data_IF_578572991242
#
_entry.id   IF_578572991242
#
_cell.length_a   1.000
_cell.length_b   1.000
_cell.length_c   1.000
_cell.angle_alpha   90.00
_cell.angle_beta   90.00
_cell.angle_gamma   90.00
#
_symmetry.space_group_name_H-M   'P 1'
#
loop_
_entity.id
_entity.type
_entity.pdbx_description
1 polymer ?
#
# COMPACT_ATOMS: atom_id res chain seq x y z
N UNK A 1 15.24 6.36 -26.01
CA UNK A 1 14.21 6.36 -24.96
C UNK A 1 15.28 6.17 -23.51
N UNK A 2 14.44 6.97 -22.80
CA UNK A 2 15.05 7.16 -21.25
C UNK A 2 13.93 6.61 -20.20
N UNK A 3 14.49 5.97 -19.32
CA UNK A 3 14.23 5.64 -17.85
C UNK A 3 14.07 5.90 -16.54
N UNK A 4 13.50 6.27 -15.90
CA UNK A 4 13.54 6.89 -14.64
C UNK A 4 14.31 5.87 -13.78
N UNK A 5 14.93 6.35 -12.85
CA UNK A 5 15.63 5.30 -11.90
C UNK A 5 15.01 5.67 -10.23
N UNK A 6 16.18 5.25 -9.34
CA UNK A 6 15.23 5.74 -7.84
C UNK A 6 15.99 7.26 -7.56
N UNK A 7 16.73 7.43 -7.98
CA UNK A 7 16.74 9.11 -8.27
C UNK A 7 16.41 9.80 -9.33
N UNK A 8 15.67 10.86 -9.15
CA UNK A 8 14.71 11.75 -10.18
C UNK A 8 15.44 12.66 -10.53
N UNK A 9 16.81 12.92 -10.29
CA UNK A 9 17.93 13.38 -10.85
C UNK A 9 18.73 13.09 -11.44
N UNK A 10 18.38 11.67 -12.03
CA UNK A 10 19.33 10.48 -12.84
C UNK A 10 18.26 9.90 -13.61
N UNK A 11 18.42 9.70 -14.97
CA UNK A 11 17.98 9.24 -16.06
C UNK A 11 18.89 7.99 -16.54
N UNK A 12 18.31 6.85 -16.74
CA UNK A 12 18.98 5.91 -17.69
C UNK A 12 18.66 5.84 -19.02
N UNK A 13 19.90 5.76 -20.36
CA UNK A 13 19.61 5.88 -21.66
C UNK A 13 19.21 4.30 -21.84
N UNK A 14 18.17 4.04 -22.28
CA UNK A 14 17.56 2.48 -22.89
C UNK A 14 19.02 2.33 -23.97
N UNK A 15 19.00 2.93 -24.59
CA UNK A 15 20.14 2.31 -26.10
C UNK A 15 21.54 2.20 -25.36
N UNK A 16 21.95 3.26 -24.68
CA UNK A 16 23.52 3.28 -24.47
C UNK A 16 23.68 2.39 -23.03
N UNK A 17 22.24 2.14 -22.04
CA UNK A 17 22.69 1.85 -20.81
C UNK A 17 23.20 3.03 -19.81
N UNK A 18 23.70 4.43 -20.17
CA UNK A 18 23.95 5.05 -19.66
C UNK A 18 23.36 5.97 -18.69
N UNK A 19 24.07 5.87 -16.81
CA UNK A 19 22.88 6.85 -16.72
C UNK A 19 23.72 8.34 -16.59
N UNK A 20 22.24 9.11 -16.78
CA UNK A 20 22.54 10.48 -16.84
C UNK A 20 21.78 11.31 -15.69
N UNK A 21 23.04 12.50 -15.12
CA UNK A 21 22.68 12.91 -13.77
C UNK A 21 21.80 14.38 -14.82
N UNK A 22 21.23 14.53 -13.51
CA UNK A 22 20.11 16.51 -14.40
C UNK A 22 21.19 17.36 -14.93
N UNK A 23 22.62 17.29 -14.66
CA UNK A 23 23.54 18.57 -14.74
C UNK A 23 24.42 18.42 -16.16
N UNK A 24 24.35 16.90 -16.11
CA UNK A 24 24.85 16.35 -17.24
C UNK A 24 24.52 17.14 -18.56
N UNK A 25 25.51 18.01 -19.95
CA UNK A 25 24.96 17.76 -20.55
C UNK A 25 24.38 16.92 -21.71
N UNK A 26 24.32 15.58 -21.48
CA UNK A 26 23.85 14.70 -22.38
C UNK A 26 22.12 14.62 -21.50
N UNK A 27 22.10 15.47 -20.46
CA UNK A 27 20.30 15.57 -19.62
C UNK A 27 19.71 15.66 -21.06
N UNK A 28 18.39 14.96 -21.11
CA UNK A 28 17.92 14.97 -22.67
C UNK A 28 16.31 16.38 -22.39
N UNK A 29 16.78 17.22 -21.95
CA UNK A 29 15.90 18.34 -21.44
C UNK A 29 14.99 18.66 -22.69
N UNK A 30 15.15 18.68 -23.80
CA UNK A 30 14.18 18.91 -25.04
C UNK A 30 13.08 17.83 -24.79
N UNK A 31 13.83 16.80 -25.11
CA UNK A 31 12.99 15.49 -25.09
C UNK A 31 12.12 15.29 -24.11
N UNK A 32 12.40 15.94 -22.45
CA UNK A 32 11.06 15.43 -21.79
C UNK A 32 10.51 16.87 -21.89
N UNK A 33 10.26 17.52 -22.33
CA UNK A 33 9.90 18.81 -22.87
C UNK A 33 8.06 18.05 -23.45
N UNK A 34 8.05 17.17 -24.79
CA UNK A 34 7.33 16.25 -25.55
C UNK A 34 7.08 14.98 -24.61
N UNK A 35 7.91 14.31 -23.95
CA UNK A 35 7.80 13.07 -23.49
C UNK A 35 7.98 12.41 -22.35
N UNK A 36 7.58 11.19 -21.43
CA UNK A 36 7.49 11.11 -19.94
C UNK A 36 8.91 9.75 -20.39
N UNK A 37 9.66 9.57 -19.29
CA UNK A 37 10.75 8.44 -19.52
C UNK A 37 9.98 7.34 -18.77
N UNK A 38 10.18 6.09 -19.37
CA UNK A 38 9.76 5.05 -18.83
C UNK A 38 9.61 4.61 -17.22
N UNK A 39 8.67 3.72 -16.14
CA UNK A 39 9.20 4.02 -15.51
C UNK A 39 10.10 3.05 -15.23
N UNK A 40 10.98 2.83 -13.91
CA UNK A 40 11.86 2.04 -13.32
C UNK A 40 11.21 0.77 -13.62
N UNK A 41 11.57 -0.15 -14.81
CA UNK A 41 11.17 -1.84 -14.05
C UNK A 41 11.15 -2.02 -12.81
N UNK A 42 10.33 -2.84 -12.51
CA UNK A 42 10.55 -3.64 -11.09
C UNK A 42 11.42 -4.45 -11.20
N UNK A 43 11.90 -4.53 -9.68
CA UNK A 43 13.37 -5.17 -9.20
C UNK A 43 12.97 -6.64 -9.43
N UNK A 44 11.76 -7.23 -10.35
CA UNK A 44 11.29 -8.45 -10.04
C UNK A 44 10.83 -8.79 -11.53
N UNK A 45 11.33 -10.11 -12.22
CA UNK A 45 10.29 -10.34 -13.20
C UNK A 45 9.01 -10.86 -12.79
N UNK A 46 8.34 -10.65 -13.79
CA UNK A 46 6.45 -10.58 -14.04
C UNK A 46 6.13 -12.30 -13.33
N UNK A 47 5.41 -12.73 -12.62
CA UNK A 47 5.18 -13.56 -12.60
C UNK A 47 6.31 -14.44 -11.50
N UNK A 48 7.03 -13.96 -11.13
CA UNK A 48 8.29 -14.86 -10.23
C UNK A 48 7.69 -14.67 -9.00
N UNK A 49 8.57 -15.84 -8.25
CA UNK A 49 8.26 -15.69 -6.52
C UNK A 49 8.07 -14.28 -6.05
N UNK A 50 9.85 -13.38 -6.21
CA UNK A 50 9.69 -12.52 -6.01
C UNK A 50 8.93 -11.36 -6.33
N UNK A 51 8.17 -11.30 -7.48
CA UNK A 51 6.96 -10.46 -7.52
C UNK A 51 5.71 -10.85 -6.66
N UNK A 52 5.68 -12.30 -6.49
CA UNK A 52 4.23 -11.93 -5.83
C UNK A 52 4.58 -12.56 -4.32
N UNK A 53 6.22 -12.42 -3.53
CA UNK A 53 6.32 -12.01 -2.43
C UNK A 53 6.46 -10.38 -2.46
N UNK A 54 6.97 -9.67 -3.27
CA UNK A 54 6.52 -8.02 -3.01
C UNK A 54 5.67 -7.75 -3.07
N UNK A 55 4.66 -8.00 -4.18
CA UNK A 55 2.53 -7.61 -3.90
C UNK A 55 2.20 -8.27 -2.58
N UNK A 56 2.68 -9.50 -1.98
CA UNK A 56 2.28 -9.92 -0.56
C UNK A 56 2.64 -9.01 0.51
N UNK A 57 3.97 -8.50 0.36
CA UNK A 57 4.45 -7.42 1.09
C UNK A 57 3.80 -6.34 1.26
N UNK A 58 3.27 -5.62 -0.01
CA UNK A 58 2.41 -4.35 -0.84
C UNK A 58 1.14 -4.63 0.19
N UNK A 59 0.92 -5.52 -0.20
CA UNK A 59 -0.83 -6.26 0.37
C UNK A 59 -0.41 -5.67 2.13
N UNK A 60 0.24 -6.46 2.80
CA UNK A 60 0.81 -5.91 4.26
C UNK A 60 0.62 -4.68 4.97
N UNK A 61 1.44 -3.90 4.01
CA UNK A 61 1.77 -2.65 4.53
C UNK A 61 0.83 -1.58 4.11
N UNK A 62 -0.54 -2.07 3.47
CA UNK A 62 -1.70 -1.29 2.84
C UNK A 62 -2.68 -2.11 4.25
N UNK A 63 -2.77 -3.26 4.59
CA UNK A 63 -3.59 -3.63 5.95
C UNK A 63 -3.09 -3.10 7.00
N UNK A 64 -1.54 -2.76 7.25
CA UNK A 64 -0.68 -2.13 8.36
C UNK A 64 -1.80 -0.51 8.55
N UNK A 65 -1.49 -0.02 7.14
CA UNK A 65 -1.62 1.21 7.39
C UNK A 65 -2.70 1.69 7.51
N UNK A 66 -4.03 1.05 7.01
CA UNK A 66 -5.44 0.74 7.25
C UNK A 66 -5.41 0.81 9.02
N UNK A 67 -4.72 -0.16 9.64
CA UNK A 67 -4.94 -0.29 11.05
C UNK A 67 -4.43 0.99 12.08
N UNK A 68 -3.29 1.85 11.52
CA UNK A 68 -3.03 2.71 12.38
C UNK A 68 -3.53 4.04 12.21
N UNK A 69 -4.29 4.53 10.65
CA UNK A 69 -5.78 5.72 10.81
C UNK A 69 -6.62 4.95 11.79
N UNK A 70 -6.65 3.80 12.56
CA UNK A 70 -7.68 3.09 13.19
C UNK A 70 -7.18 2.94 14.69
N UNK A 71 -5.33 3.71 15.02
CA UNK A 71 -4.81 3.86 16.50
C UNK A 71 -4.44 2.64 16.86
N UNK A 72 -3.97 1.69 15.62
CA UNK A 72 -3.16 0.61 16.36
C UNK A 72 -2.00 0.32 15.84
N UNK A 73 -0.80 -0.04 16.27
CA UNK A 73 0.55 0.09 16.17
C UNK A 73 0.65 -0.90 15.12
N UNK A 74 -0.17 -2.29 14.94
CA UNK A 74 0.04 -3.80 13.82
C UNK A 74 -0.69 -3.90 13.75
N UNK A 75 -1.48 -4.92 12.86
CA UNK A 75 -2.33 -5.72 12.64
C UNK A 75 -3.17 -7.00 14.05
N UNK A 76 -1.59 -7.38 14.28
CA UNK A 76 -1.56 -8.29 15.41
C UNK A 76 -2.27 -7.70 16.48
N UNK A 77 -1.58 -6.35 16.74
CA UNK A 77 -2.51 -5.64 17.92
C UNK A 77 -4.00 -5.77 17.88
N UNK A 78 -4.34 -4.70 16.78
CA UNK A 78 -5.70 -4.97 15.97
C UNK A 78 -6.28 -6.46 16.63
N UNK A 79 -5.59 -7.22 16.08
CA UNK A 79 -6.49 -9.03 15.84
C UNK A 79 -6.30 -9.36 17.67
N UNK A 80 -5.57 -9.26 18.19
CA UNK A 80 -5.51 -9.61 19.92
C UNK A 80 -6.61 -9.15 20.75
N UNK A 81 -7.72 -8.14 20.42
CA UNK A 81 -8.74 -8.12 20.83
C UNK A 81 -9.91 -8.65 20.49
N UNK A 82 -10.03 -9.62 19.68
CA UNK A 82 -10.77 -10.50 19.25
C UNK A 82 -11.97 -11.49 19.98
N UNK A 83 -11.49 -11.12 21.57
CA UNK A 83 -12.48 -11.82 22.29
C UNK A 83 -12.64 -10.96 23.07
N UNK A 84 -11.99 -9.67 23.34
CA UNK A 84 -12.30 -8.10 23.92
C UNK A 84 -14.01 -8.04 24.82
N UNK A 85 -14.10 -7.80 25.89
CA UNK A 85 -15.20 -7.93 27.09
C UNK A 85 -15.96 -6.46 26.25
N UNK A 86 -15.19 -5.85 25.71
CA UNK A 86 -15.21 -4.35 24.72
C UNK A 86 -15.76 -4.32 23.76
N UNK A 87 -16.96 -4.42 23.38
CA UNK A 87 -17.66 -4.93 21.76
C UNK A 87 -16.92 -3.79 20.27
N UNK A 88 -16.54 -2.37 20.95
CA UNK A 88 -16.10 -1.81 19.67
C UNK A 88 -14.79 -2.86 19.92
N UNK A 89 -13.64 -3.17 20.19
CA UNK A 89 -12.08 -3.36 20.13
C UNK A 89 -12.54 -4.77 19.38
N UNK A 90 -13.79 -5.46 20.26
CA UNK A 90 -14.08 -6.69 19.51
C UNK A 90 -14.38 -6.76 18.13
N UNK A 91 -15.16 -5.99 18.05
CA UNK A 91 -15.81 -5.87 16.55
C UNK A 91 -14.80 -5.25 15.79
N UNK A 92 -13.91 -4.41 15.25
CA UNK A 92 -12.82 -4.18 14.95
C UNK A 92 -11.64 -4.86 14.83
N UNK A 93 -11.46 -5.88 15.69
CA UNK A 93 -10.67 -6.73 15.46
C UNK A 93 -10.86 -8.36 14.72
N UNK A 94 -12.61 -8.44 14.47
CA UNK A 94 -13.03 -9.15 13.83
C UNK A 94 -12.92 -8.79 12.53
N UNK A 95 -13.15 -7.73 12.16
CA UNK A 95 -13.66 -7.02 11.02
C UNK A 95 -12.00 -7.00 10.37
N UNK A 96 -11.00 -6.89 11.24
CA UNK A 96 -9.58 -6.99 10.65
C UNK A 96 -8.93 -8.58 10.07
N UNK A 97 -9.55 -9.35 11.03
CA UNK A 97 -9.25 -11.21 10.52
C UNK A 97 -10.15 -10.97 9.53
N UNK A 98 -11.31 -10.44 9.06
CA UNK A 98 -12.64 -11.37 8.06
C UNK A 98 -11.68 -10.69 6.86
N UNK A 99 -11.01 -9.64 6.85
CA UNK A 99 -10.60 -8.90 5.95
C UNK A 99 -9.00 -8.85 5.05
N UNK A 100 -8.10 -9.69 6.14
CA UNK A 100 -6.74 -9.93 6.08
C UNK A 100 -6.98 -11.01 5.62
N UNK A 101 -7.88 -12.18 6.21
CA UNK A 101 -8.39 -13.35 5.64
C UNK A 101 -8.74 -13.84 4.09
N UNK A 102 -9.62 -12.67 3.48
CA UNK A 102 -10.07 -12.60 2.67
C UNK A 102 -9.17 -11.84 1.30
N UNK A 103 -8.31 -11.47 1.63
CA UNK A 103 -7.50 -10.36 1.23
C UNK A 103 -6.01 -11.80 0.74
N UNK A 104 -5.65 -12.62 1.54
CA UNK A 104 -4.61 -13.32 1.76
C UNK A 104 -5.32 -14.53 0.78
N UNK A 105 -6.55 -14.61 0.78
CA UNK A 105 -7.31 -15.82 0.18
C UNK A 105 -7.35 -15.76 -1.47
N UNK A 106 -7.50 -14.05 -1.82
CA UNK A 106 -7.41 -13.52 -3.05
C UNK A 106 -6.11 -13.38 -3.55
N UNK A 107 -5.18 -12.91 -2.92
CA UNK A 107 -3.70 -13.27 -3.20
C UNK A 107 -3.06 -14.33 -3.80
N UNK A 108 -3.86 -15.97 -2.85
CA UNK A 108 -3.52 -17.06 -3.43
C UNK A 108 -4.02 -17.40 -4.61
N UNK A 109 -5.40 -17.09 -5.05
CA UNK A 109 -5.88 -17.26 -6.04
C UNK A 109 -5.28 -16.75 -6.88
N UNK A 110 -4.49 -15.44 -6.99
CA UNK A 110 -4.06 -14.51 -8.16
C UNK A 110 -2.40 -14.92 -8.80
N UNK A 111 -2.20 -16.11 -7.71
CA UNK A 111 -1.22 -16.76 -8.19
C UNK A 111 -1.27 -17.63 -9.18
N UNK A 112 -2.25 -18.41 -8.89
CA UNK A 112 -2.77 -19.69 -9.28
C UNK A 112 -3.46 -19.32 -11.23
N UNK A 113 -4.12 -18.02 -11.03
CA UNK A 113 -4.91 -17.71 -11.66
C UNK A 113 -4.71 -16.42 -12.54
N UNK A 114 -3.45 -15.54 -12.59
CA UNK A 114 -3.24 -14.48 -12.60
C UNK A 114 -3.92 -13.72 -13.60
N UNK A 115 -4.60 -12.56 -14.23
CA UNK A 115 -5.27 -12.42 -15.28
C UNK A 115 -4.51 -11.18 -16.00
N UNK A 116 -4.84 -11.56 -17.39
CA UNK A 116 -3.30 -10.69 -18.61
C UNK A 116 -3.85 -9.33 -18.07
N UNK A 117 -2.59 -8.62 -17.97
CA UNK A 117 -2.55 -7.33 -18.29
C UNK A 117 -2.44 -6.70 -16.45
N UNK A 118 -2.71 -7.75 -15.75
CA UNK A 118 -2.05 -7.12 -13.86
C UNK A 118 -0.98 -7.12 -13.67
N UNK A 119 0.07 -6.57 -13.61
CA UNK A 119 0.98 -6.08 -13.48
C UNK A 119 2.29 -5.34 -12.00
N UNK A 120 1.06 -4.30 -11.64
CA UNK A 120 1.50 -3.13 -11.07
C UNK A 120 0.99 -3.76 -9.45
N UNK A 121 1.36 -3.47 -8.38
CA UNK A 121 0.61 -3.27 -7.44
C UNK A 121 -0.78 -2.68 -7.14
N UNK A 122 -0.99 -1.49 -7.55
CA UNK A 122 -1.77 -0.78 -7.64
C UNK A 122 -3.28 -1.26 -8.48
N UNK A 123 -3.23 -2.21 -9.55
CA UNK A 123 -3.72 -2.76 -10.23
C UNK A 123 -4.30 -4.24 -9.69
N UNK A 124 -3.39 -4.54 -8.86
CA UNK A 124 -3.51 -5.98 -8.26
C UNK A 124 -4.43 -5.35 -6.87
N UNK A 125 -4.29 -4.17 -5.91
CA UNK A 125 -5.11 -3.80 -4.93
C UNK A 125 -6.42 -3.38 -5.35
N UNK A 126 -6.26 -3.05 -6.28
CA UNK A 126 -7.85 -2.67 -7.16
C UNK A 126 -8.91 -3.96 -7.00
N UNK A 127 -8.36 -5.16 -6.80
CA UNK A 127 -9.08 -6.54 -7.48
C UNK A 127 -9.45 -7.36 -5.47
N UNK A 128 -8.21 -6.88 -5.00
CA UNK A 128 -8.41 -7.52 -3.75
C UNK A 128 -9.84 -6.92 -2.96
N UNK A 129 -9.87 -7.51 -1.92
CA UNK A 129 -11.28 -7.03 -1.32
C UNK A 129 -10.88 -5.65 -0.38
N UNK A 130 -11.98 -4.44 -0.81
CA UNK A 130 -11.68 -3.20 -0.20
C UNK A 130 -11.90 -3.69 1.77
N UNK A 131 -11.52 -2.34 2.69
CA UNK A 131 -11.82 -2.77 3.79
C UNK A 131 -12.87 -2.09 4.27
N UNK A 132 -13.29 -1.63 3.36
CA UNK A 132 -14.95 -0.92 3.30
C UNK A 132 -15.72 -1.58 3.32
N UNK A 133 -15.83 -2.67 2.67
CA UNK A 133 -17.14 -3.70 2.94
C UNK A 133 -17.02 -4.47 3.77
N UNK A 134 -16.29 -4.43 5.00
CA UNK A 134 -16.38 -5.44 5.94
C UNK A 134 -17.01 -4.82 7.37
N UNK A 135 -17.00 -5.22 8.17
CA UNK A 135 -18.31 -5.05 9.15
C UNK A 135 -17.57 -3.84 10.48
N UNK A 136 -16.61 -3.01 9.84
CA UNK A 136 -15.72 -1.75 10.84
C UNK A 136 -16.96 -1.23 11.49
N UNK A 137 -16.95 -1.16 13.01
CA UNK A 137 -17.31 -0.19 13.83
C UNK A 137 -16.89 1.07 13.64
N UNK A 138 -17.71 1.96 13.72
CA UNK A 138 -17.50 3.61 13.25
C UNK A 138 -16.41 4.17 14.42
N UNK A 139 -15.62 4.87 13.44
CA UNK A 139 -14.59 5.87 14.49
C UNK A 139 -15.01 6.78 15.46
N UNK A 140 -14.30 6.37 16.56
CA UNK A 140 -14.58 7.42 17.90
C UNK A 140 -13.88 7.87 17.77
N UNK A 141 -13.84 9.50 17.31
CA UNK A 141 -12.98 10.55 17.90
C UNK A 141 -13.65 10.65 19.11
N UNK A 142 -12.49 10.39 20.06
CA UNK A 142 -12.69 10.82 21.36
C UNK A 142 -12.51 12.39 21.28
N UNK A 143 -13.47 13.16 21.78
CA UNK A 143 -13.74 14.52 22.39
C UNK A 143 -12.42 14.43 23.91
N UNK A 144 -11.30 15.31 22.64
CA UNK A 144 -10.63 15.89 23.57
C UNK A 144 -10.71 17.17 24.69
N UNK A 145 -11.59 17.06 25.80
CA UNK A 145 -12.02 17.32 26.46
C UNK A 145 -11.69 18.88 26.33
N UNK A 146 -12.16 20.04 25.78
CA UNK A 146 -11.85 21.68 25.97
C UNK A 146 -12.18 21.86 27.20
N UNK A 147 -11.76 21.50 28.84
CA UNK A 147 -11.96 21.82 30.49
C UNK A 147 -13.27 22.11 30.27
N UNK A 148 -13.93 21.03 31.37
CA UNK A 148 -15.03 21.25 32.40
C UNK A 148 -14.54 22.45 33.12
N UNK A 149 -14.99 23.80 32.94
CA UNK A 149 -14.85 24.69 33.96
C UNK A 149 -15.65 24.28 35.21
N UNK A 150 -15.34 23.63 35.76
CA UNK A 150 -15.44 23.59 37.27
C UNK A 150 -15.97 24.52 37.99
N UNK A 151 -17.23 25.06 37.98
CA UNK A 151 -17.39 26.34 38.43
C UNK A 151 -17.90 25.82 40.10
N UNK A 152 -17.44 25.49 41.25
CA UNK A 152 -18.00 25.52 42.29
C UNK A 152 -18.93 26.67 42.61
N UNK A 153 -20.07 25.53 42.44
CA UNK A 153 -20.84 26.65 43.94
C UNK A 153 -21.76 25.95 44.81
#
# INVERSE_FOLDING_TARGET
>A
MYELTSNPDILKCTQTGAFIPRDSYLWPAEWLEANTPAPMPPPYVLHSPEHYQAIRAAAWDWMTAWVKERRYDTIETCCSYFNSSVPRYRDEARAMVAWRDAVNQELEALVVAAPSGIETWVQVRALLPQPENFNWPGEVSLPLGTGESAVLE
#
